data_IF_587100685199
#
_entry.id   IF_587100685199
#
_cell.length_a   1.000
_cell.length_b   1.000
_cell.length_c   1.000
_cell.angle_alpha   90.00
_cell.angle_beta   90.00
_cell.angle_gamma   90.00
#
_symmetry.space_group_name_H-M   'P 1'
#
loop_
_entity.id
_entity.type
_entity.pdbx_description
1 polymer ?
#
# COMPACT_ATOMS: atom_id res chain seq x y z
N UNK A 1 21.24 -5.59 -7.43
CA UNK A 1 20.18 -4.66 -7.23
C UNK A 1 19.44 -4.02 -8.04
N UNK A 2 20.53 -3.69 -8.95
CA UNK A 2 19.92 -2.43 -10.43
C UNK A 2 19.60 -3.27 -11.66
N UNK A 3 19.03 -3.99 -11.46
CA UNK A 3 18.05 -4.38 -12.89
C UNK A 3 16.57 -4.75 -12.47
N UNK A 4 16.37 -4.71 -11.60
CA UNK A 4 14.92 -4.86 -10.84
C UNK A 4 14.28 -4.02 -10.47
N UNK A 5 14.91 -2.79 -10.41
CA UNK A 5 14.16 -1.11 -9.69
C UNK A 5 14.52 -1.36 -8.19
N UNK A 6 14.26 -0.17 -7.43
CA UNK A 6 14.14 -0.20 -5.85
C UNK A 6 13.15 -1.06 -5.45
N UNK A 7 11.99 -0.76 -6.19
CA UNK A 7 10.35 -1.05 -5.24
C UNK A 7 10.60 -2.30 -4.84
N UNK A 8 11.42 -4.02 -4.60
CA UNK A 8 11.14 -4.48 -4.10
C UNK A 8 11.67 -4.82 -2.40
N UNK A 9 12.76 -3.71 -2.14
CA UNK A 9 13.47 -3.10 -0.85
C UNK A 9 12.44 -2.45 -0.38
N UNK A 10 12.13 -1.41 -1.13
CA UNK A 10 10.49 -0.37 -0.22
C UNK A 10 9.85 -1.66 0.13
N UNK A 11 8.91 -2.58 -0.13
CA UNK A 11 8.31 -3.46 -0.11
C UNK A 11 9.05 -4.05 1.28
N UNK A 12 10.39 -4.66 1.14
CA UNK A 12 10.61 -5.57 2.16
C UNK A 12 10.82 -4.88 3.60
N UNK A 13 11.48 -2.87 3.57
CA UNK A 13 11.42 -2.44 4.58
C UNK A 13 9.75 -2.19 5.05
N UNK A 14 8.92 -2.10 4.63
CA UNK A 14 7.33 -0.94 4.99
C UNK A 14 6.97 -2.65 5.47
N UNK A 15 7.20 -3.70 5.16
CA UNK A 15 6.58 -4.86 5.27
C UNK A 15 6.22 -5.38 7.17
N UNK A 16 7.50 -5.27 7.41
CA UNK A 16 7.93 -5.62 8.70
C UNK A 16 7.50 -4.37 9.86
N UNK A 17 7.24 -2.91 9.18
CA UNK A 17 6.59 -2.17 10.04
C UNK A 17 5.25 -2.05 9.84
N UNK A 18 4.61 -2.32 8.88
CA UNK A 18 3.23 -2.60 8.62
C UNK A 18 2.30 -4.00 9.52
N UNK A 19 3.42 -4.95 9.54
CA UNK A 19 3.40 -6.20 10.80
C UNK A 19 2.88 -5.84 12.01
N UNK A 20 3.94 -4.76 12.77
CA UNK A 20 4.00 -4.78 14.19
C UNK A 20 2.77 -3.26 14.14
N UNK A 21 2.55 -2.86 12.79
CA UNK A 21 1.06 -1.82 13.09
C UNK A 21 -0.13 -2.23 13.38
N UNK A 22 -0.48 -3.39 12.30
CA UNK A 22 -1.22 -4.05 12.65
C UNK A 22 -1.95 -4.94 13.80
N UNK A 23 -0.46 -5.41 14.18
CA UNK A 23 -0.99 -6.64 15.49
C UNK A 23 -0.57 -5.69 16.33
N UNK A 24 -0.33 -4.22 16.98
CA UNK A 24 -0.53 -3.57 18.09
C UNK A 24 -2.09 -2.43 17.68
N UNK A 25 -2.30 -2.86 16.61
CA UNK A 25 -4.18 -2.17 16.71
C UNK A 25 -4.81 -3.16 16.65
N UNK A 26 -4.59 -4.76 16.53
CA UNK A 26 -5.38 -5.71 16.68
C UNK A 26 -4.81 -6.16 18.63
N UNK A 27 -3.90 -5.91 19.12
CA UNK A 27 -3.82 -6.07 20.73
C UNK A 27 -4.47 -4.97 21.39
N UNK A 28 -4.58 -3.73 20.85
CA UNK A 28 -5.17 -2.83 21.62
C UNK A 28 -6.53 -3.08 21.84
N UNK A 29 -7.38 -3.56 20.78
CA UNK A 29 -8.89 -4.05 20.50
C UNK A 29 -9.04 -4.91 21.14
N UNK A 30 -8.00 -5.59 21.41
CA UNK A 30 -8.40 -7.47 21.99
C UNK A 30 -7.95 -7.47 23.49
N UNK A 31 -7.18 -6.60 24.28
CA UNK A 31 -6.71 -6.61 24.90
C UNK A 31 -6.67 -5.26 26.22
N UNK A 32 -7.26 -4.20 25.01
CA UNK A 32 -7.52 -2.86 25.98
C UNK A 32 -8.81 -2.57 26.28
N UNK A 33 -9.12 -1.16 26.94
CA UNK A 33 -10.37 -1.36 27.19
C UNK A 33 -11.22 -0.86 25.99
N UNK A 34 -12.86 -1.43 25.70
CA UNK A 34 -13.24 -1.57 24.03
C UNK A 34 -13.70 0.43 24.15
N UNK A 35 -13.61 0.47 23.07
CA UNK A 35 -13.11 1.57 21.48
C UNK A 35 -13.87 2.34 22.19
N UNK A 36 -14.67 2.27 22.74
CA UNK A 36 -15.98 3.59 24.02
C UNK A 36 -15.40 3.90 25.18
N UNK A 37 -14.09 3.65 25.82
CA UNK A 37 -13.67 4.37 26.89
C UNK A 37 -11.97 4.88 26.50
N UNK A 38 -11.44 4.81 25.31
CA UNK A 38 -10.14 5.18 24.67
C UNK A 38 -10.43 6.91 24.87
N UNK A 39 -9.14 7.43 25.22
CA UNK A 39 -8.85 9.13 24.56
C UNK A 39 -9.04 9.52 23.28
N UNK A 40 -9.85 10.62 22.98
CA UNK A 40 -10.09 10.89 21.53
C UNK A 40 -8.51 11.21 21.00
N UNK A 41 -7.66 11.48 21.65
CA UNK A 41 -6.36 11.48 20.86
C UNK A 41 -5.34 10.05 20.76
N UNK A 42 -5.95 9.04 21.18
CA UNK A 42 -5.52 7.63 21.05
C UNK A 42 -6.15 6.84 19.29
N UNK A 43 -7.35 7.56 19.73
CA UNK A 43 -7.99 7.42 18.17
C UNK A 43 -7.59 8.13 17.01
N UNK A 44 -7.00 9.06 17.13
CA UNK A 44 -7.13 10.06 16.31
C UNK A 44 -5.09 9.77 15.30
N UNK A 45 -4.49 9.67 16.91
CA UNK A 45 -3.14 9.13 16.37
C UNK A 45 -2.75 7.64 15.63
N UNK A 46 -4.16 7.15 15.95
CA UNK A 46 -3.79 5.75 15.22
C UNK A 46 -4.39 6.29 13.68
N UNK A 47 -5.40 6.71 13.59
CA UNK A 47 -5.83 6.78 12.06
C UNK A 47 -4.75 7.92 11.27
N UNK A 48 -3.63 8.78 12.26
CA UNK A 48 -2.48 9.53 11.50
C UNK A 48 -1.53 9.03 11.30
N UNK A 49 -1.54 8.08 11.93
CA UNK A 49 -0.31 6.50 10.91
C UNK A 49 -1.21 5.76 10.42
N UNK A 50 -2.45 5.33 10.45
CA UNK A 50 -2.53 5.01 9.05
C UNK A 50 -2.72 5.64 7.53
N UNK A 51 -2.85 7.26 7.80
CA UNK A 51 -2.26 7.87 6.54
C UNK A 51 -1.18 7.79 6.14
N UNK A 52 -0.32 7.91 7.26
CA UNK A 52 1.21 7.78 6.69
C UNK A 52 1.29 6.36 6.28
N UNK A 53 1.36 5.10 6.65
CA UNK A 53 1.67 4.07 5.60
C UNK A 53 0.38 4.24 4.53
N UNK A 54 -0.43 4.24 4.24
CA UNK A 54 -1.36 5.05 2.64
C UNK A 54 -0.31 5.75 2.15
N UNK A 55 0.21 6.44 2.71
CA UNK A 55 1.18 7.62 1.71
C UNK A 55 2.52 6.63 1.21
N UNK A 56 2.85 6.27 2.20
CA UNK A 56 4.06 5.15 2.10
C UNK A 56 3.85 3.78 0.82
N UNK A 57 2.76 3.33 0.86
CA UNK A 57 2.22 2.47 0.12
C UNK A 57 1.79 2.78 -0.82
N UNK A 58 1.11 3.77 -0.86
CA UNK A 58 0.78 4.82 -2.50
C UNK A 58 2.30 5.18 -3.52
N UNK A 59 2.99 5.57 -2.49
CA UNK A 59 4.53 5.68 -3.11
C UNK A 59 5.74 4.16 -4.04
N UNK A 60 5.20 3.40 -2.47
CA UNK A 60 5.64 1.89 -3.24
C UNK A 60 5.06 1.54 -4.12
N UNK A 61 3.98 1.69 -4.81
CA UNK A 61 2.73 1.39 -5.76
C UNK A 61 3.16 1.94 -6.66
N UNK A 62 3.15 3.53 -6.86
CA UNK A 62 4.08 4.26 -7.78
C UNK A 62 5.13 3.64 -8.47
N UNK A 63 6.19 3.23 -7.38
CA UNK A 63 7.51 3.15 -7.95
C UNK A 63 6.89 1.55 -8.40
N UNK A 64 6.37 0.42 -8.49
CA UNK A 64 6.43 -0.51 -8.73
C UNK A 64 6.07 -0.80 -10.29
N UNK A 65 5.23 0.23 -10.68
CA UNK A 65 4.40 0.08 -11.86
C UNK A 65 5.52 1.09 -12.27
N UNK A 66 6.01 2.24 -12.13
CA UNK A 66 7.54 2.58 -13.25
C UNK A 66 8.82 1.64 -13.78
N UNK A 67 8.32 0.91 -12.48
CA UNK A 67 9.63 0.26 -12.60
C UNK A 67 9.45 -1.46 -13.54
N UNK A 68 7.72 -1.45 -13.86
CA UNK A 68 7.49 -2.55 -14.80
C UNK A 68 7.64 -1.94 -15.90
N UNK A 69 7.29 -0.68 -16.23
CA UNK A 69 7.22 0.06 -17.37
C UNK A 69 8.85 1.20 -17.74
N UNK A 70 9.68 0.63 -17.07
CA UNK A 70 10.95 1.09 -17.08
C UNK A 70 11.96 0.21 -17.03
N UNK A 71 11.88 -1.25 -16.43
CA UNK A 71 12.51 -2.16 -16.25
C UNK A 71 13.30 -2.82 -17.77
N UNK A 72 14.57 -2.80 -17.59
CA UNK A 72 15.60 -3.55 -19.02
C UNK A 72 14.96 -4.73 -19.78
N UNK A 73 14.36 -5.48 -18.50
CA UNK A 73 13.19 -6.99 -19.03
C UNK A 73 12.20 -6.25 -19.51
N UNK A 74 11.71 -6.89 -21.12
CA UNK A 74 10.40 -6.36 -21.92
C UNK A 74 9.61 -6.91 -21.19
N UNK A 75 9.34 -6.98 -19.46
CA UNK A 75 8.03 -6.90 -19.43
C UNK A 75 6.09 -6.70 -19.97
N UNK A 76 6.51 -5.14 -20.33
CA UNK A 76 5.31 -4.66 -20.85
C UNK A 76 5.55 -5.35 -22.58
N UNK A 77 4.67 -5.49 -23.16
CA UNK A 77 4.62 -5.41 -24.45
C UNK A 77 4.88 -3.74 -25.03
N UNK A 78 5.76 -3.19 -26.30
CA UNK A 78 5.95 -2.31 -26.47
C UNK A 78 4.92 -1.60 -27.03
N UNK A 79 3.71 -2.43 -27.83
CA UNK A 79 2.61 -1.48 -27.96
C UNK A 79 1.20 -1.16 -26.60
N UNK A 80 1.77 -1.74 -25.72
CA UNK A 80 0.94 -1.55 -24.60
C UNK A 80 1.17 -0.39 -23.72
N UNK A 81 2.86 0.15 -23.75
CA UNK A 81 3.68 1.03 -23.11
C UNK A 81 3.72 2.32 -24.48
N UNK A 82 3.43 2.19 -25.57
CA UNK A 82 3.36 2.75 -26.65
C UNK A 82 2.98 4.79 -26.53
N UNK A 83 1.24 4.67 -25.52
CA UNK A 83 0.92 5.48 -25.20
C UNK A 83 1.63 6.19 -23.54
N UNK A 84 2.92 5.49 -23.06
CA UNK A 84 3.00 6.27 -22.04
C UNK A 84 4.91 6.57 -22.03
N UNK A 85 5.34 5.99 -23.12
CA UNK A 85 6.64 6.29 -23.24
C UNK A 85 6.97 6.34 -25.05
N UNK A 86 7.62 6.77 -25.55
CA UNK A 86 7.75 6.81 -26.52
C UNK A 86 9.08 6.37 -26.82
N UNK A 87 10.01 6.23 -25.42
CA UNK A 87 11.53 6.03 -25.90
C UNK A 87 12.16 4.51 -25.71
N UNK A 88 12.79 4.59 -27.17
CA UNK A 88 13.28 2.79 -27.22
C UNK A 88 14.24 2.54 -25.98
N UNK A 89 13.51 1.92 -25.73
CA UNK A 89 14.41 0.53 -24.19
C UNK A 89 15.83 0.48 -24.79
N UNK A 90 16.85 0.96 -24.32
CA UNK A 90 18.04 -0.13 -24.46
C UNK A 90 18.33 -1.58 -24.60
N UNK A 91 18.29 -2.07 -25.71
CA UNK A 91 17.93 -3.57 -26.07
C UNK A 91 19.28 -4.22 -25.73
N UNK A 92 18.86 -5.13 -24.66
CA UNK A 92 19.57 -5.91 -23.72
C UNK A 92 20.03 -6.76 -24.52
N UNK A 93 21.42 -6.66 -24.69
CA UNK A 93 22.16 -7.52 -25.92
C UNK A 93 22.67 -8.74 -24.98
N UNK A 94 21.97 -9.43 -23.98
CA UNK A 94 22.55 -10.30 -23.46
C UNK A 94 21.27 -11.95 -23.35
N UNK A 95 21.92 -12.79 -24.52
CA UNK A 95 21.54 -13.73 -24.72
C UNK A 95 20.44 -14.29 -23.65
N UNK A 96 19.17 -14.96 -23.55
CA UNK A 96 18.58 -15.74 -22.24
C UNK A 96 17.76 -14.42 -21.03
N UNK A 97 18.00 -12.92 -21.34
CA UNK A 97 17.27 -12.53 -20.48
C UNK A 97 16.21 -11.65 -20.99
N UNK A 98 15.77 -11.81 -22.31
CA UNK A 98 15.01 -11.86 -23.24
C UNK A 98 13.28 -12.56 -22.55
N UNK A 99 12.14 -12.09 -23.21
CA UNK A 99 10.59 -12.38 -22.14
C UNK A 99 10.90 -14.31 -23.60
N UNK A 100 11.72 -14.91 -23.43
CA UNK A 100 11.58 -16.55 -23.75
C UNK A 100 11.07 -17.18 -23.10
N UNK A 101 9.82 -17.94 -23.58
CA UNK A 101 9.21 -18.69 -22.36
C UNK A 101 10.10 -19.72 -21.60
N UNK A 102 10.06 -19.58 -20.56
CA UNK A 102 10.76 -20.17 -19.66
C UNK A 102 11.74 -19.57 -19.31
N UNK A 103 12.82 -18.44 -19.31
CA UNK A 103 13.69 -17.62 -18.96
C UNK A 103 13.40 -17.09 -17.82
N UNK A 104 14.70 -16.60 -17.40
CA UNK A 104 14.83 -15.61 -15.94
C UNK A 104 14.06 -14.65 -16.04
N UNK A 105 14.04 -13.84 -17.46
CA UNK A 105 12.46 -12.95 -17.41
C UNK A 105 11.73 -12.92 -17.21
N UNK A 106 10.72 -13.94 -17.76
CA UNK A 106 9.62 -14.29 -17.84
C UNK A 106 9.54 -14.49 -15.64
N UNK A 107 10.12 -15.43 -15.42
CA UNK A 107 9.48 -15.61 -14.05
C UNK A 107 9.92 -13.88 -12.84
N UNK A 108 11.12 -13.31 -13.42
CA UNK A 108 10.85 -11.99 -13.06
C UNK A 108 9.94 -10.60 -12.93
N UNK A 109 9.01 -11.49 -14.39
CA UNK A 109 7.79 -10.61 -14.65
C UNK A 109 6.85 -11.09 -13.68
N UNK A 110 6.78 -12.17 -13.74
CA UNK A 110 6.03 -12.80 -12.99
C UNK A 110 5.99 -12.26 -11.44
N UNK A 111 7.30 -11.92 -10.60
CA UNK A 111 7.28 -11.58 -9.55
C UNK A 111 6.89 -10.38 -9.91
N UNK A 112 7.41 -9.62 -10.73
CA UNK A 112 6.80 -7.85 -10.48
C UNK A 112 5.55 -7.79 -10.53
N UNK A 113 4.71 -8.50 -11.46
CA UNK A 113 3.21 -8.71 -11.23
C UNK A 113 2.81 -8.78 -9.88
N UNK A 114 3.35 -10.17 -9.24
CA UNK A 114 2.90 -9.98 -8.41
C UNK A 114 3.34 -9.14 -6.66
N UNK A 115 4.91 -8.29 -7.14
CA UNK A 115 4.62 -7.38 -6.24
C UNK A 115 3.58 -6.53 -6.24
N UNK A 116 3.33 -5.78 -7.40
CA UNK A 116 1.87 -4.79 -8.04
C UNK A 116 0.89 -5.02 -7.15
N UNK A 117 0.34 -6.62 -7.24
CA UNK A 117 -0.53 -7.15 -6.91
C UNK A 117 -1.01 -7.11 -5.52
N UNK A 118 0.35 -7.38 -4.84
CA UNK A 118 0.71 -7.60 -3.78
C UNK A 118 0.39 -5.66 -2.80
N UNK A 119 0.97 -5.13 -3.13
CA UNK A 119 1.23 -3.43 -2.73
C UNK A 119 0.28 -2.96 -2.83
N UNK A 120 -1.13 -3.30 -4.04
CA UNK A 120 -2.40 -2.51 -4.25
C UNK A 120 -3.41 -3.16 -3.67
N UNK A 121 -3.50 -4.40 -3.68
CA UNK A 121 -4.48 -4.97 -2.08
C UNK A 121 -4.54 -4.16 -1.11
N UNK A 122 -3.08 -4.33 -0.64
CA UNK A 122 -2.51 -3.52 0.83
C UNK A 122 -2.55 -2.00 0.77
N UNK A 123 -2.81 -1.41 -0.05
CA UNK A 123 -3.37 -0.21 -0.41
C UNK A 123 -5.03 0.19 -0.10
N UNK A 124 -5.50 -0.70 -1.44
CA UNK A 124 -6.99 -1.09 -1.22
C UNK A 124 -7.51 -1.39 0.64
N UNK A 125 -7.02 -2.57 0.74
CA UNK A 125 -6.67 -2.78 2.94
C UNK A 125 -6.74 -1.16 3.34
N UNK A 126 -5.38 -0.72 3.28
CA UNK A 126 -5.81 0.56 3.99
C UNK A 126 -6.44 1.61 3.94
N UNK A 127 -6.86 1.93 2.71
CA UNK A 127 -8.17 2.43 2.33
C UNK A 127 -9.87 2.27 3.06
N UNK A 128 -10.04 0.97 3.22
CA UNK A 128 -11.50 0.28 3.78
C UNK A 128 -11.03 0.71 5.32
N UNK A 129 -10.05 0.40 5.94
CA UNK A 129 -9.89 0.34 7.61
C UNK A 129 -9.62 1.89 7.75
N UNK A 130 -9.52 2.96 7.25
CA UNK A 130 -9.70 4.42 6.95
C UNK A 130 -10.75 4.75 6.92
N UNK A 131 -11.88 4.16 5.90
CA UNK A 131 -13.21 4.41 6.12
C UNK A 131 -13.84 4.20 7.32
N UNK A 132 -13.77 2.50 7.59
CA UNK A 132 -14.17 2.27 8.94
C UNK A 132 -14.10 3.04 9.92
N UNK A 133 -12.30 3.34 10.27
CA UNK A 133 -12.04 4.34 11.29
C UNK A 133 -13.28 5.79 11.58
N UNK A 134 -12.93 6.23 10.66
CA UNK A 134 -13.76 7.56 10.24
C UNK A 134 -15.37 7.59 10.71
N UNK A 135 -15.87 6.46 9.98
CA UNK A 135 -17.00 6.18 10.17
C UNK A 135 -17.64 6.06 11.68
N UNK A 136 -17.36 5.00 12.40
CA UNK A 136 -17.03 4.28 13.74
C UNK A 136 -17.16 6.26 14.86
N UNK A 137 -15.98 6.99 14.13
CA UNK A 137 -15.63 8.28 14.97
C UNK A 137 -16.85 9.23 14.57
N UNK A 138 -17.25 8.85 13.49
CA UNK A 138 -18.58 10.46 13.08
C UNK A 138 -19.88 9.67 13.72
N UNK A 139 -20.30 8.51 13.74
CA UNK A 139 -21.30 8.02 14.77
C UNK A 139 -21.21 8.49 16.12
N UNK A 140 -19.98 8.16 16.65
CA UNK A 140 -19.39 8.31 18.32
C UNK A 140 -19.88 9.37 18.23
N UNK A 141 -19.81 10.33 17.82
CA UNK A 141 -19.45 12.04 17.76
C UNK A 141 -21.02 12.89 17.68
N UNK A 142 -21.39 12.06 16.70
CA UNK A 142 -22.90 12.26 16.50
C UNK A 142 -23.91 11.79 17.79
N UNK A 143 -23.57 10.62 18.70
CA UNK A 143 -23.92 9.80 19.46
C UNK A 143 -24.13 11.04 21.02
N UNK A 144 -22.83 11.94 20.99
CA UNK A 144 -22.27 12.43 22.23
C UNK A 144 -23.19 14.21 22.08
N UNK A 145 -23.31 14.54 20.67
CA UNK A 145 -23.84 15.38 20.23
C UNK A 145 -25.44 15.56 20.43
N UNK A 146 -26.26 14.24 20.21
CA UNK A 146 -27.25 13.69 20.50
C UNK A 146 -27.51 14.26 22.29
N UNK A 147 -26.48 13.84 22.94
CA UNK A 147 -26.90 13.47 24.42
C UNK A 147 -26.36 14.60 25.13
N UNK A 148 -26.40 15.76 24.60
CA UNK A 148 -26.32 17.72 25.57
C UNK A 148 -27.76 17.23 25.89
N UNK A 149 -27.97 17.18 27.39
CA UNK A 149 -29.15 17.60 28.14
C UNK A 149 -29.07 19.10 27.84
N UNK A 150 -29.74 19.63 27.07
CA UNK A 150 -30.76 21.07 27.42
C UNK A 150 -30.71 21.30 28.84
N UNK A 151 -29.80 21.78 29.33
CA UNK A 151 -29.96 22.74 30.89
C UNK A 151 -31.61 23.91 30.41
N UNK A 152 -31.98 23.02 31.72
CA UNK A 152 -32.91 24.32 31.79
C UNK A 152 -32.27 25.30 32.77
N UNK A 153 -32.45 27.02 31.84
CA UNK A 153 -32.27 28.15 32.63
C UNK A 153 -33.74 28.30 33.18
#
# INVERSE_FOLDING_TARGET
MGIVGSSPTLVIIFSPLTLVHVMVAIYLEYFGRPMGLWRTSAKLAHTLLEVCFICAWSAAFSLCFDNFFTSLIPCASAGSIAWYNELSRPELTLPNLGRNKGGVGDTLCDYQLALICLVGVGLVTYCINIVISLFRIFEKVKSYAGFRPTMPF
#
